data_IF_263072104873
#
_entry.id   IF_263072104873
#
_cell.length_a   1.000
_cell.length_b   1.000
_cell.length_c   1.000
_cell.angle_alpha   90.00
_cell.angle_beta   90.00
_cell.angle_gamma   90.00
#
_symmetry.space_group_name_H-M   'P 1'
#
loop_
_entity.id
_entity.type
_entity.pdbx_description
1 polymer ?
#
# COMPACT_ATOMS: atom_id res chain seq x y z
N UNK A 1 2.08 -19.14 -18.66
CA UNK A 1 2.41 -18.94 -16.77
C UNK A 1 1.21 -17.83 -16.39
N UNK A 2 0.51 -17.35 -15.89
CA UNK A 2 -0.47 -16.52 -15.19
C UNK A 2 0.03 -15.31 -15.06
N UNK A 3 -0.16 -14.25 -15.31
CA UNK A 3 0.59 -13.69 -15.07
C UNK A 3 -0.66 -12.39 -13.79
N UNK A 4 0.30 -12.40 -12.36
CA UNK A 4 -0.32 -12.09 -11.30
C UNK A 4 -0.14 -10.51 -11.16
N UNK A 5 -1.37 -10.33 -10.43
CA UNK A 5 -1.45 -8.15 -10.08
C UNK A 5 -1.57 -8.33 -8.56
N UNK A 6 -0.68 -7.42 -8.80
CA UNK A 6 0.20 -6.60 -7.02
C UNK A 6 -0.56 -5.47 -7.20
N UNK A 7 -1.30 -5.11 -6.10
CA UNK A 7 -1.72 -3.66 -5.66
C UNK A 7 -0.23 -2.99 -4.82
N UNK A 8 0.38 -1.98 -4.94
CA UNK A 8 1.45 -1.18 -4.47
C UNK A 8 1.16 -0.05 -4.21
N UNK A 9 1.06 0.42 -2.94
CA UNK A 9 0.22 1.87 -2.31
C UNK A 9 1.79 2.27 -1.69
N UNK A 10 1.87 3.49 -2.13
CA UNK A 10 3.51 4.54 -1.56
C UNK A 10 2.51 5.62 -1.30
N UNK A 11 2.59 6.62 -0.45
CA UNK A 11 1.40 8.25 -0.14
C UNK A 11 2.92 8.68 -0.09
N UNK A 12 4.33 9.23 -0.85
CA UNK A 12 5.27 10.02 -0.16
C UNK A 12 6.34 9.21 -0.98
N UNK A 13 7.46 10.40 -1.04
CA UNK A 13 8.75 10.30 -2.13
C UNK A 13 9.34 9.49 -1.42
N UNK A 14 9.93 9.06 0.16
CA UNK A 14 9.84 7.79 1.07
C UNK A 14 9.64 6.88 0.28
N UNK A 15 8.29 6.51 0.67
CA UNK A 15 7.51 5.02 0.05
C UNK A 15 8.04 4.97 -1.19
N UNK A 16 8.24 6.21 -2.30
CA UNK A 16 7.99 5.83 -4.02
C UNK A 16 9.60 5.34 -3.91
N UNK A 17 10.47 5.80 -3.21
CA UNK A 17 12.35 5.18 -3.43
C UNK A 17 12.19 4.11 -2.92
N UNK A 18 11.83 3.29 -1.56
CA UNK A 18 11.45 1.69 -0.85
C UNK A 18 10.77 1.24 -2.15
N UNK A 19 9.58 1.82 -2.33
CA UNK A 19 8.57 0.56 -3.68
C UNK A 19 9.35 0.34 -4.83
N UNK A 20 10.32 1.28 -5.25
CA UNK A 20 10.94 1.07 -6.65
C UNK A 20 11.73 -0.19 -6.52
N UNK A 21 12.97 -0.20 -4.88
CA UNK A 21 13.57 -1.03 -4.27
C UNK A 21 13.23 -2.41 -4.57
N UNK A 22 11.83 -2.49 -4.47
CA UNK A 22 10.55 -3.59 -3.65
C UNK A 22 10.28 -4.29 -5.35
N UNK A 23 10.16 -3.12 -6.19
CA UNK A 23 9.75 -3.95 -7.72
C UNK A 23 10.38 -4.22 -7.97
N UNK A 24 11.79 -3.99 -8.43
CA UNK A 24 12.85 -4.23 -9.11
C UNK A 24 13.31 -5.84 -8.98
N UNK A 25 13.22 -6.10 -7.51
CA UNK A 25 13.60 -6.98 -6.61
C UNK A 25 12.34 -7.95 -6.90
N UNK A 26 11.13 -8.11 -6.70
CA UNK A 26 10.38 -8.85 -7.35
C UNK A 26 9.63 -8.91 -8.45
N UNK A 27 10.53 -8.10 -9.84
CA UNK A 27 10.43 -8.16 -11.13
C UNK A 27 11.74 -9.46 -11.27
N UNK A 28 12.71 -9.35 -11.00
CA UNK A 28 13.83 -10.00 -11.10
C UNK A 28 13.66 -11.33 -10.64
N UNK A 29 12.48 -12.11 -9.69
CA UNK A 29 12.09 -12.88 -8.77
C UNK A 29 11.74 -13.77 -10.11
N UNK A 30 10.26 -12.76 -10.67
CA UNK A 30 9.00 -12.74 -11.56
C UNK A 30 8.92 -11.97 -12.50
N UNK A 31 9.01 -11.99 -13.66
CA UNK A 31 8.77 -10.42 -14.61
C UNK A 31 8.01 -10.85 -15.54
N UNK A 32 7.08 -11.35 -15.13
CA UNK A 32 5.52 -11.93 -15.07
C UNK A 32 4.30 -11.03 -14.35
N UNK A 33 4.85 -10.58 -13.61
CA UNK A 33 4.45 -10.01 -12.53
C UNK A 33 3.42 -8.58 -12.82
N UNK A 34 2.52 -8.39 -12.38
CA UNK A 34 1.98 -7.24 -12.90
C UNK A 34 1.60 -5.95 -11.89
N UNK A 35 2.32 -4.46 -11.82
CA UNK A 35 2.47 -4.18 -10.25
C UNK A 35 2.10 -3.12 -10.81
N UNK A 36 0.60 -2.34 -9.98
CA UNK A 36 0.04 -1.14 -10.18
C UNK A 36 -0.57 -0.63 -8.98
N UNK A 37 -0.81 0.98 -9.19
CA UNK A 37 -1.63 1.16 -7.52
C UNK A 37 -0.77 2.70 -7.58
N UNK A 38 -0.58 2.75 -6.28
CA UNK A 38 -0.05 4.83 -6.35
C UNK A 38 1.42 4.85 -6.01
N UNK A 39 2.59 5.24 -6.77
CA UNK A 39 3.36 5.24 -6.59
C UNK A 39 3.73 6.54 -7.02
N UNK A 40 5.52 7.04 -6.79
CA UNK A 40 5.88 8.36 -7.87
C UNK A 40 6.83 7.58 -9.09
N UNK A 41 7.72 8.85 -9.72
CA UNK A 41 8.72 8.67 -10.42
C UNK A 41 9.21 7.32 -10.48
N UNK A 42 9.86 6.43 -9.24
CA UNK A 42 10.86 6.05 -9.03
C UNK A 42 10.48 4.74 -9.40
N UNK A 43 9.06 4.57 -8.66
CA UNK A 43 8.19 2.95 -8.94
C UNK A 43 7.82 3.09 -10.35
N UNK A 44 7.08 4.14 -10.94
CA UNK A 44 6.80 4.40 -12.12
C UNK A 44 8.08 3.54 -13.20
N UNK A 45 9.16 4.19 -12.56
CA UNK A 45 10.35 4.32 -13.52
C UNK A 45 10.68 2.51 -14.09
N UNK A 46 10.55 1.61 -12.59
CA UNK A 46 10.82 0.18 -12.22
C UNK A 46 9.67 -0.59 -13.18
N UNK A 47 8.70 0.23 -13.96
CA UNK A 47 7.97 -0.59 -14.76
C UNK A 47 6.63 -0.65 -13.94
N UNK A 48 5.81 -0.08 -12.71
CA UNK A 48 4.61 -0.28 -12.19
C UNK A 48 3.52 0.82 -12.77
N UNK A 49 2.70 0.92 -13.29
CA UNK A 49 1.09 1.45 -13.57
C UNK A 49 0.36 2.07 -12.54
N UNK A 50 1.22 3.82 -12.81
CA UNK A 50 0.06 4.24 -12.09
C UNK A 50 -1.25 4.68 -11.92
N UNK A 51 -1.93 4.08 -11.07
CA UNK A 51 -3.57 4.77 -10.65
C UNK A 51 -3.54 6.21 -10.70
N UNK A 52 -2.72 6.35 -9.62
CA UNK A 52 -2.26 8.13 -8.83
C UNK A 52 -1.04 8.04 -8.45
N UNK A 53 -0.16 9.44 -8.64
CA UNK A 53 0.65 9.73 -8.81
C UNK A 53 0.91 10.42 -7.00
N UNK A 54 1.92 10.16 -6.50
CA UNK A 54 2.53 10.66 -4.96
C UNK A 54 1.84 11.96 -5.00
N UNK A 55 2.48 13.33 -6.13
CA UNK A 55 1.92 14.63 -5.30
C UNK A 55 0.34 15.08 -5.52
N UNK A 56 -0.75 14.06 -5.79
CA UNK A 56 -1.82 14.40 -5.90
C UNK A 56 -2.42 13.51 -4.29
N UNK A 57 -1.44 12.63 -3.25
CA UNK A 57 -1.32 12.59 -2.29
C UNK A 57 -0.29 13.82 -1.35
N UNK A 58 0.54 14.45 -1.55
CA UNK A 58 1.42 14.96 -0.39
C UNK A 58 0.70 16.30 -0.21
N UNK A 59 -0.46 16.36 -0.27
CA UNK A 59 -1.42 17.77 0.26
C UNK A 59 -1.57 17.52 1.43
N UNK A 60 -1.64 15.66 1.91
CA UNK A 60 -2.50 15.64 3.14
C UNK A 60 -1.59 15.75 4.31
N UNK A 61 -0.56 16.71 4.69
CA UNK A 61 -0.19 17.71 5.68
C UNK A 61 -0.73 18.42 6.12
N UNK A 62 -0.72 18.10 7.15
CA UNK A 62 -0.91 19.33 8.22
C UNK A 62 -2.41 20.24 7.74
N UNK A 63 -3.71 20.56 8.92
CA UNK A 63 -4.84 20.77 9.26
C UNK A 63 -5.77 21.20 8.16
N UNK A 64 -5.52 20.42 6.82
CA UNK A 64 -6.91 20.43 5.25
C UNK A 64 -7.16 19.10 5.59
N UNK A 65 -6.56 18.18 6.05
CA UNK A 65 -7.27 16.60 5.57
C UNK A 65 -8.90 16.66 5.54
N UNK A 66 -9.59 17.27 6.49
CA UNK A 66 -11.23 17.41 6.04
C UNK A 66 -11.75 17.75 4.63
N UNK A 67 -11.21 18.84 4.30
CA UNK A 67 -11.75 19.21 2.92
C UNK A 67 -10.66 18.31 1.98
N UNK A 68 -9.93 17.10 1.87
CA UNK A 68 -9.47 16.56 1.23
C UNK A 68 -9.82 14.71 1.15
N UNK A 69 -11.31 15.01 2.02
CA UNK A 69 -11.83 13.62 2.47
C UNK A 69 -12.96 13.14 1.53
N UNK A 70 -13.36 13.78 0.21
CA UNK A 70 -13.94 13.74 -0.97
C UNK A 70 -12.84 12.97 -2.23
N UNK A 71 -11.62 13.38 -1.90
CA UNK A 71 -10.58 12.77 -2.63
C UNK A 71 -10.10 12.13 -2.17
N UNK A 72 -9.27 11.40 -0.94
CA UNK A 72 -9.66 9.87 -0.55
C UNK A 72 -10.38 9.46 -0.66
N UNK A 73 -11.79 9.72 -0.45
CA UNK A 73 -12.53 8.58 -0.71
C UNK A 73 -12.75 8.22 -2.93
N UNK A 74 -12.37 9.30 -3.28
CA UNK A 74 -12.77 8.85 -4.72
C UNK A 74 -11.29 7.63 -4.78
N UNK A 75 -10.16 8.28 -4.70
CA UNK A 75 -8.78 7.68 -4.63
C UNK A 75 -8.80 5.82 -4.21
N UNK A 76 -9.25 5.77 -2.96
CA UNK A 76 -10.06 4.75 -2.08
C UNK A 76 -11.24 4.14 -3.08
N UNK A 77 -12.06 4.68 -3.67
CA UNK A 77 -13.19 3.88 -4.62
C UNK A 77 -12.03 3.46 -5.94
N UNK A 78 -11.62 4.29 -6.95
CA UNK A 78 -10.61 3.66 -7.81
C UNK A 78 -9.65 2.71 -7.81
N UNK A 79 -8.98 2.85 -6.67
CA UNK A 79 -8.55 1.33 -6.34
C UNK A 79 -9.06 0.26 -5.86
N UNK A 80 -10.25 0.13 -5.16
CA UNK A 80 -10.94 -0.88 -4.72
C UNK A 80 -11.62 -1.39 -6.29
N UNK A 81 -12.05 -0.61 -7.04
CA UNK A 81 -12.39 -1.10 -8.71
C UNK A 81 -11.58 -1.59 -9.24
N UNK A 82 -10.08 -1.25 -9.03
CA UNK A 82 -8.84 -2.02 -9.90
C UNK A 82 -8.79 -3.24 -8.76
N UNK A 83 -8.91 -2.96 -8.04
CA UNK A 83 -8.39 -4.92 -7.20
C UNK A 83 -9.74 -5.70 -7.51
N UNK A 84 -10.86 -5.22 -7.82
CA UNK A 84 -11.90 -6.13 -8.18
C UNK A 84 -11.84 -6.49 -9.41
N UNK A 85 -11.37 -5.64 -10.42
CA UNK A 85 -11.51 -5.59 -11.64
C UNK A 85 -10.08 -6.93 -12.27
N UNK A 86 -9.06 -6.33 -11.46
CA UNK A 86 -7.67 -7.26 -12.27
C UNK A 86 -7.61 -8.68 -10.81
N UNK A 87 -8.65 -8.87 -10.43
CA UNK A 87 -8.85 -9.97 -9.62
C UNK A 87 -6.91 -10.08 -8.49
N UNK A 88 -7.07 -9.09 -7.98
CA UNK A 88 -5.85 -9.00 -7.14
C UNK A 88 -6.07 -9.64 -5.76
N UNK A 89 -4.80 -10.70 -5.57
CA UNK A 89 -4.73 -11.56 -4.34
C UNK A 89 -3.44 -10.72 -3.90
N UNK A 90 -2.43 -9.77 -3.95
CA UNK A 90 -2.05 -9.38 -2.77
C UNK A 90 -1.85 -7.82 -3.01
N UNK A 91 -1.52 -7.15 -1.82
CA UNK A 91 -1.75 -5.76 -1.52
C UNK A 91 -0.41 -5.68 -0.34
N UNK A 92 0.28 -4.37 -1.12
CA UNK A 92 1.35 -3.90 -0.46
C UNK A 92 1.48 -2.64 0.01
N UNK A 93 1.18 -2.33 0.90
CA UNK A 93 1.02 -0.96 1.59
C UNK A 93 2.22 -0.18 1.99
N UNK A 94 2.48 0.54 1.64
CA UNK A 94 4.41 0.75 2.02
C UNK A 94 4.15 2.45 2.95
N UNK A 95 4.06 2.22 3.78
CA UNK A 95 4.39 3.74 5.07
C UNK A 95 3.26 3.99 5.57
N UNK A 96 2.64 5.23 5.69
CA UNK A 96 1.78 6.29 5.30
C UNK A 96 0.81 6.09 6.18
N UNK A 97 0.55 5.42 6.92
CA UNK A 97 -0.22 4.73 7.84
C UNK A 97 -1.90 5.26 8.21
N UNK A 98 -1.67 7.07 7.85
CA UNK A 98 -3.62 7.35 7.30
C UNK A 98 -3.81 7.04 6.54
N UNK A 99 -4.12 7.20 5.41
CA UNK A 99 -4.54 6.13 4.50
C UNK A 99 -4.03 4.79 4.29
N UNK A 100 -3.18 4.39 4.47
CA UNK A 100 -3.23 3.00 4.11
C UNK A 100 -3.53 2.34 5.04
N UNK A 101 -3.68 2.51 6.04
CA UNK A 101 -5.01 1.70 7.22
C UNK A 101 -6.15 1.84 7.19
N UNK A 102 -6.44 3.12 6.66
CA UNK A 102 -8.37 3.27 5.97
C UNK A 102 -8.39 2.09 5.40
N UNK A 103 -7.48 2.13 3.75
CA UNK A 103 -8.09 1.27 2.82
C UNK A 103 -7.70 -0.05 3.22
N UNK A 104 -6.89 -0.52 3.97
CA UNK A 104 -6.54 -1.78 4.35
C UNK A 104 -7.85 -2.17 5.27
N UNK A 105 -8.69 -1.37 5.85
CA UNK A 105 -9.93 -1.94 6.70
C UNK A 105 -11.02 -2.38 5.61
N UNK A 106 -10.98 -1.61 4.27
CA UNK A 106 -12.22 -1.84 3.54
C UNK A 106 -11.73 -2.93 2.00
N UNK A 107 -10.17 -3.19 2.23
CA UNK A 107 -10.13 -4.43 1.30
C UNK A 107 -10.32 -5.32 2.08
N UNK A 108 -10.15 -5.69 3.83
CA UNK A 108 -9.67 -6.50 4.52
C UNK A 108 -11.42 -6.89 4.13
N UNK A 109 -12.53 -6.09 4.26
CA UNK A 109 -14.05 -6.09 4.00
C UNK A 109 -14.23 -7.60 2.63
N UNK A 110 -13.10 -7.36 1.70
CA UNK A 110 -12.59 -8.11 0.15
C UNK A 110 -12.03 -9.66 0.53
N UNK A 111 -11.65 -9.68 1.31
CA UNK A 111 -10.75 -10.87 1.86
C UNK A 111 -11.89 -12.66 1.31
N UNK A 112 -12.84 -12.53 1.86
CA UNK A 112 -13.54 -13.80 1.67
C UNK A 112 -13.91 -13.74 0.39
N UNK A 113 -13.95 -12.74 -0.38
CA UNK A 113 -14.42 -12.79 -1.68
C UNK A 113 -13.33 -13.35 -2.77
N UNK A 114 -11.83 -12.64 -2.34
CA UNK A 114 -10.50 -12.21 -3.32
C UNK A 114 -9.23 -13.02 -2.80
N UNK A 115 -9.58 -13.50 -1.77
CA UNK A 115 -8.20 -14.58 -0.96
C UNK A 115 -7.42 -13.14 -1.03
N UNK A 116 -7.74 -12.23 -0.62
CA UNK A 116 -6.54 -10.80 -0.48
C UNK A 116 -5.67 -10.85 0.77
N UNK A 117 -4.24 -10.83 0.46
CA UNK A 117 -3.27 -11.14 1.34
C UNK A 117 -2.99 -9.78 1.49
N UNK A 118 -3.51 -8.98 2.57
CA UNK A 118 -2.40 -7.59 2.71
C UNK A 118 -1.28 -7.50 3.66
N UNK A 119 0.16 -6.52 2.80
CA UNK A 119 1.15 -6.71 3.60
C UNK A 119 1.54 -5.56 3.87
N UNK A 120 1.68 -5.27 5.16
CA UNK A 120 2.64 -3.57 5.58
C UNK A 120 3.72 -3.27 5.64
N UNK A 121 4.39 -3.09 4.85
CA UNK A 121 5.59 -2.87 4.43
C UNK A 121 6.07 -1.56 5.20
N UNK A 122 7.42 -1.14 5.21
CA UNK A 122 7.90 -0.39 6.13
C UNK A 122 7.10 0.83 7.47
N UNK A 123 6.86 -0.10 8.29
CA UNK A 123 5.75 0.22 9.50
C UNK A 123 6.15 1.71 10.20
N UNK A 124 5.59 2.84 10.51
CA UNK A 124 5.91 3.29 11.13
C UNK A 124 6.21 2.74 12.85
N UNK A 125 7.30 3.45 13.24
CA UNK A 125 7.57 2.89 14.36
C UNK A 125 6.42 2.79 15.58
N UNK A 126 6.51 1.23 15.44
CA UNK A 126 4.94 0.73 16.24
C UNK A 126 5.16 1.35 17.63
N UNK A 127 6.06 1.52 18.23
CA UNK A 127 5.88 1.62 19.98
C UNK A 127 5.26 3.11 20.04
N UNK A 128 5.89 3.87 18.96
CA UNK A 128 4.69 4.96 19.17
C UNK A 128 3.37 5.22 18.83
N UNK A 129 2.83 4.32 18.12
CA UNK A 129 0.97 4.25 18.59
C UNK A 129 0.46 3.40 19.87
N UNK A 130 1.09 3.13 20.73
CA UNK A 130 0.78 2.72 21.97
C UNK A 130 0.27 0.84 21.59
N UNK A 131 0.37 0.08 22.64
CA UNK A 131 -0.27 -1.10 22.61
C UNK A 131 -1.08 -1.75 21.80
N UNK A 132 -2.57 -0.84 22.46
CA UNK A 132 -3.85 -1.34 21.43
C UNK A 132 -3.88 -1.08 20.41
N UNK A 133 -3.24 -0.26 19.46
CA UNK A 133 -2.86 0.33 17.93
C UNK A 133 -2.15 -0.91 17.04
N UNK A 134 -1.32 -1.94 17.98
CA UNK A 134 -0.28 -2.74 17.32
C UNK A 134 -1.36 -3.43 17.26
N UNK A 135 -1.80 -4.07 18.31
CA UNK A 135 -3.21 -5.30 18.16
C UNK A 135 -4.26 -5.20 16.72
N UNK A 136 -4.24 -3.98 16.41
CA UNK A 136 -5.67 -3.69 15.55
C UNK A 136 -4.93 -3.90 14.09
N UNK A 137 -3.58 -3.45 14.19
CA UNK A 137 -2.82 -3.47 12.59
C UNK A 137 -2.16 -5.15 12.38
N UNK A 138 -1.80 -5.86 13.57
CA UNK A 138 -1.82 -7.34 13.13
C UNK A 138 -2.84 -8.08 12.80
N UNK A 139 -4.15 -7.68 13.15
CA UNK A 139 -5.17 -8.02 12.54
C UNK A 139 -5.75 -7.90 11.08
N UNK A 140 -5.53 -6.88 10.69
CA UNK A 140 -5.72 -6.56 9.22
C UNK A 140 -4.21 -7.08 8.54
N UNK A 141 -3.17 -7.20 8.58
CA UNK A 141 -2.13 -7.97 7.51
C UNK A 141 -1.84 -9.12 7.68
N UNK A 142 -1.38 -10.13 6.83
CA UNK A 142 -0.92 -10.98 6.94
C UNK A 142 0.61 -10.96 6.93
N UNK A 143 1.07 -9.84 6.55
CA UNK A 143 2.50 -9.86 6.95
C UNK A 143 2.78 -8.25 7.34
N UNK A 144 4.04 -8.58 8.77
CA UNK A 144 3.95 -6.86 8.52
C UNK A 144 5.55 -6.76 8.28
N UNK A 145 5.97 -6.20 7.64
CA UNK A 145 7.47 -5.55 7.36
C UNK A 145 8.14 -4.76 7.82
N UNK A 146 9.17 -5.14 8.34
CA UNK A 146 9.94 -3.63 9.42
C UNK A 146 11.39 -3.91 8.78
N UNK A 147 12.05 -2.04 8.49
CA UNK A 147 13.10 -2.20 8.03
C UNK A 147 14.14 -1.62 9.03
N UNK A 148 13.71 -2.22 10.65
CA UNK A 148 14.80 -2.13 11.50
C UNK A 148 14.99 -3.67 12.37
N UNK A 149 15.78 -3.88 12.60
CA UNK A 149 15.98 -5.26 13.74
C UNK A 149 14.96 -5.28 14.51
N UNK A 150 14.96 -4.86 15.20
CA UNK A 150 14.80 -4.22 17.19
C UNK A 150 13.25 -4.20 16.60
N UNK A 151 12.43 -4.00 15.75
CA UNK A 151 11.24 -3.83 15.55
C UNK A 151 10.45 -5.19 15.54
N UNK A 152 11.34 -6.24 15.83
CA UNK A 152 10.43 -7.57 15.23
C UNK A 152 9.92 -8.24 17.19
N UNK A 153 10.15 -7.87 17.52
CA UNK A 153 10.16 -8.25 19.38
C UNK A 153 8.26 -7.57 19.70
#
# INVERSE_FOLDING_TARGET
MNSKNILVIAGEASGDLHGASLIRELKNLDSSLKIFGIGGNKMKAEGMELIHHIDKMAFLGFVEVIKHLPFIKKVQRDLIAEVKRRKVSEVVLIDYPGFNLSIAKKLKQLEPELKLELIYYITPQVWAWGKGRVYKIRELFKKVLVVFPFEEK
#
